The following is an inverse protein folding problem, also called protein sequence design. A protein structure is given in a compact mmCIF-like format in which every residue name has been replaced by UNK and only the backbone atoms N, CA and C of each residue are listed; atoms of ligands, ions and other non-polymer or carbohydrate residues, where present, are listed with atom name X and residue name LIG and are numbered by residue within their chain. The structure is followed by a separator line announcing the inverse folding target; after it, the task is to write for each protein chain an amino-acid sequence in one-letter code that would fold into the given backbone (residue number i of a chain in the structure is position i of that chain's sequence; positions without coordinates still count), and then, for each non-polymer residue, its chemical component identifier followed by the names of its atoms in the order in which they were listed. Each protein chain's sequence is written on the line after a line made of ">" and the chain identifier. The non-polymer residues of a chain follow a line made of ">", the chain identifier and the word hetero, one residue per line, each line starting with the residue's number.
data_IF_068909011934
#
_entry.id   IF_068909011934
#
_cell.length_a   1.000
_cell.length_b   1.000
_cell.length_c   1.000
_cell.angle_alpha   90.00
_cell.angle_beta   90.00
_cell.angle_gamma   90.00
#
_symmetry.space_group_name_H-M   'P 1'
#
loop_
_entity.id
_entity.type
_entity.pdbx_description
1 polymer ?
#
# COMPACT_ATOMS: atom_id res chain seq x y z
N UNK A 1 -14.74 -7.71 -5.16
CA UNK A 1 -13.59 -7.59 -5.11
C UNK A 1 -12.55 -7.58 -6.44
N UNK A 2 -12.74 -7.01 -7.70
CA UNK A 2 -12.28 -7.51 -8.84
C UNK A 2 -10.93 -7.31 -8.79
N UNK A 3 -9.60 -6.77 -8.10
CA UNK A 3 -8.37 -6.94 -8.18
C UNK A 3 -8.32 -8.67 -7.69
N UNK A 4 -9.21 -9.20 -6.52
CA UNK A 4 -9.12 -10.48 -6.53
C UNK A 4 -9.01 -11.56 -7.66
N UNK A 5 -10.25 -11.34 -8.51
CA UNK A 5 -10.45 -12.07 -9.63
C UNK A 5 -8.88 -11.63 -10.34
N UNK A 6 -8.72 -10.53 -10.77
CA UNK A 6 -7.17 -10.27 -11.72
C UNK A 6 -6.04 -10.98 -11.22
N UNK A 7 -5.78 -11.38 -9.66
CA UNK A 7 -4.78 -12.52 -9.37
C UNK A 7 -4.90 -13.59 -9.61
N UNK A 8 -6.32 -14.33 -9.87
CA UNK A 8 -6.14 -15.75 -10.69
C UNK A 8 -6.67 -15.73 -11.86
N UNK A 9 -7.14 -14.53 -12.91
CA UNK A 9 -6.40 -14.69 -14.04
C UNK A 9 -5.05 -14.66 -14.91
N UNK A 10 -4.54 -13.58 -13.85
CA UNK A 10 -3.03 -13.73 -14.41
C UNK A 10 -1.92 -14.66 -14.08
N UNK A 11 -2.61 -15.53 -12.92
CA UNK A 11 -1.95 -16.76 -12.52
C UNK A 11 -2.44 -17.77 -13.86
N UNK A 12 -3.73 -17.99 -14.30
CA UNK A 12 -3.91 -18.55 -14.79
C UNK A 12 -3.52 -18.51 -16.46
N UNK A 13 -3.07 -17.08 -16.99
CA UNK A 13 -2.62 -16.52 -18.04
C UNK A 13 -0.86 -17.29 -18.26
N UNK A 14 -0.22 -17.04 -17.44
CA UNK A 14 0.89 -17.66 -16.88
C UNK A 14 1.21 -19.57 -17.08
N UNK A 15 -0.26 -19.85 -16.90
CA UNK A 15 0.04 -21.61 -16.90
C UNK A 15 0.32 -22.05 -17.95
N UNK A 16 0.26 -21.83 -19.08
CA UNK A 16 0.75 -22.24 -20.67
C UNK A 16 1.81 -22.20 -20.77
N UNK A 17 3.01 -21.19 -19.66
CA UNK A 17 4.68 -20.78 -20.16
C UNK A 17 4.97 -21.84 -19.42
N UNK A 18 4.51 -23.22 -18.51
CA UNK A 18 4.98 -24.45 -18.10
C UNK A 18 6.18 -24.29 -16.99
N UNK A 19 6.46 -22.91 -16.64
CA UNK A 19 7.24 -23.01 -16.00
C UNK A 19 6.87 -23.03 -14.69
N UNK A 20 7.40 -23.40 -13.20
CA UNK A 20 6.91 -23.15 -12.14
C UNK A 20 6.37 -21.85 -11.58
N UNK A 21 5.32 -21.18 -11.47
CA UNK A 21 4.80 -20.24 -11.20
C UNK A 21 6.27 -19.74 -9.87
N UNK A 22 6.45 -20.72 -9.21
CA UNK A 22 7.32 -19.86 -8.10
C UNK A 22 8.76 -19.92 -8.23
N UNK A 23 9.15 -20.41 -9.84
CA UNK A 23 10.33 -19.45 -10.47
C UNK A 23 10.55 -18.12 -10.46
N UNK A 24 9.03 -17.06 -10.95
CA UNK A 24 8.99 -16.07 -11.25
C UNK A 24 9.60 -14.93 -9.78
N UNK A 25 10.17 -15.12 -8.94
CA UNK A 25 11.03 -15.34 -7.62
C UNK A 25 9.68 -14.09 -6.68
N UNK A 26 10.65 -13.33 -6.70
CA UNK A 26 10.00 -12.26 -5.58
C UNK A 26 8.53 -11.32 -5.83
N UNK A 27 8.22 -11.23 -7.06
CA UNK A 27 7.15 -10.34 -7.24
C UNK A 27 5.59 -11.64 -7.71
N UNK A 28 6.69 -12.59 -7.64
CA UNK A 28 4.98 -13.42 -7.59
C UNK A 28 5.30 -14.03 -6.09
N UNK A 29 6.21 -14.09 -5.53
CA UNK A 29 5.89 -14.03 -3.62
C UNK A 29 4.78 -13.37 -2.63
N UNK A 30 4.94 -12.26 -3.49
CA UNK A 30 4.71 -10.80 -3.02
C UNK A 30 2.58 -10.69 -3.38
N UNK A 31 3.01 -10.85 -4.69
CA UNK A 31 1.64 -11.50 -5.11
C UNK A 31 0.96 -12.41 -4.32
N UNK A 32 1.41 -13.59 -4.17
CA UNK A 32 0.37 -14.64 -3.30
C UNK A 32 0.36 -14.48 -2.27
N UNK A 33 1.48 -13.42 -1.30
CA UNK A 33 1.32 -13.15 0.18
C UNK A 33 -0.01 -12.03 0.83
N UNK A 34 0.25 -11.17 -0.76
CA UNK A 34 -0.97 -9.79 -0.75
C UNK A 34 -2.31 -10.63 -0.98
N UNK A 35 -2.55 -11.63 -1.81
CA UNK A 35 -3.93 -11.88 -1.90
C UNK A 35 -4.52 -12.37 -0.75
N UNK A 36 -4.47 -12.85 0.22
CA UNK A 36 -5.32 -13.14 2.11
C UNK A 36 -5.34 -11.84 2.27
N UNK A 37 -4.34 -10.45 2.37
CA UNK A 37 -4.26 -9.17 3.08
C UNK A 37 -5.74 -8.66 2.13
N UNK A 38 -5.87 -8.72 1.14
CA UNK A 38 -6.55 -8.19 0.37
C UNK A 38 -8.30 -8.15 1.33
N UNK A 39 -8.49 -9.39 1.88
CA UNK A 39 -10.02 -9.28 2.62
C UNK A 39 -9.87 -8.99 3.96
N UNK A 40 -8.69 -8.80 4.38
CA UNK A 40 -8.68 -8.49 6.01
C UNK A 40 -8.92 -7.28 6.36
N UNK A 41 -9.14 -7.17 7.58
CA UNK A 41 -9.24 -5.67 8.21
C UNK A 41 -8.32 -5.24 8.12
N UNK A 42 -8.12 -3.64 8.21
CA UNK A 42 -6.76 -2.68 8.38
C UNK A 42 -5.98 -3.45 9.74
N UNK A 43 -6.57 -3.57 10.83
CA UNK A 43 -5.65 -3.88 12.24
C UNK A 43 -5.50 -5.33 11.87
N UNK A 44 -6.21 -6.17 11.20
CA UNK A 44 -5.03 -7.73 10.90
C UNK A 44 -4.46 -7.54 10.13
N UNK A 45 -4.23 -6.70 9.12
CA UNK A 45 -3.38 -5.91 8.10
C UNK A 45 -2.35 -5.79 8.67
N UNK A 46 -2.38 -5.04 9.93
CA UNK A 46 -0.92 -4.06 11.07
C UNK A 46 -0.15 -5.21 11.41
N UNK A 47 -0.83 -6.09 11.87
CA UNK A 47 -0.75 -7.59 12.79
C UNK A 47 -0.17 -8.35 11.42
N UNK A 48 -0.29 -8.56 10.41
CA UNK A 48 0.22 -10.02 10.07
C UNK A 48 1.65 -9.87 9.61
N UNK A 49 2.50 -11.16 9.76
CA UNK A 49 3.78 -11.36 9.92
C UNK A 49 4.54 -10.90 8.36
N UNK A 50 3.13 -11.30 7.59
CA UNK A 50 3.63 -11.14 6.05
C UNK A 50 4.38 -9.63 5.41
N UNK A 51 3.61 -8.59 6.62
CA UNK A 51 3.54 -7.15 6.24
C UNK A 51 5.44 -6.87 6.55
N UNK A 52 5.75 -6.55 5.67
CA UNK A 52 7.42 -5.67 5.70
C UNK A 52 8.32 -7.24 5.86
N UNK A 53 7.94 -8.29 5.64
CA UNK A 53 8.84 -9.33 5.29
C UNK A 53 8.75 -9.61 3.72
N UNK A 54 7.38 -10.23 3.25
CA UNK A 54 7.34 -10.63 1.91
C UNK A 54 6.46 -9.32 1.60
N UNK A 55 5.82 -8.89 1.89
CA UNK A 55 4.61 -7.73 1.09
C UNK A 55 5.46 -6.41 1.78
N UNK A 56 5.68 -5.35 1.02
CA UNK A 56 6.30 -3.97 1.30
C UNK A 56 5.15 -3.31 2.07
N UNK A 57 5.69 -2.65 3.34
CA UNK A 57 4.76 -1.77 3.93
C UNK A 57 4.25 -0.58 3.10
N UNK A 58 4.94 -0.13 2.50
CA UNK A 58 4.26 1.00 1.24
C UNK A 58 3.15 0.55 0.29
N UNK A 59 3.30 -0.82 -0.08
CA UNK A 59 2.38 -1.05 -0.94
C UNK A 59 0.80 -1.36 -0.28
N UNK A 60 1.43 -1.90 1.39
CA UNK A 60 0.09 -1.73 1.87
C UNK A 60 -0.46 -0.51 2.17
N UNK A 61 0.02 0.54 2.62
CA UNK A 61 -0.58 1.44 2.77
C UNK A 61 -1.31 2.18 1.86
N UNK A 62 -0.50 2.08 0.51
CA UNK A 62 -1.46 2.18 -0.78
C UNK A 62 -2.78 1.48 -1.07
N UNK A 63 -2.57 0.73 -0.51
CA UNK A 63 -3.99 0.04 -0.65
C UNK A 63 -5.08 0.05 0.51
N UNK A 64 -4.47 0.61 1.10
CA UNK A 64 -5.30 1.64 2.11
C UNK A 64 -5.57 2.86 2.10
N UNK A 65 -5.06 3.65 1.31
CA UNK A 65 -5.69 4.71 0.80
C UNK A 65 -6.67 4.15 -0.03
N UNK A 66 -6.34 3.41 -1.37
CA UNK A 66 -7.37 2.93 -2.01
C UNK A 66 -9.18 2.49 -1.62
N UNK A 67 -9.22 2.12 -0.22
CA UNK A 67 -10.16 1.76 1.03
C UNK A 67 -10.84 2.90 1.62
N UNK A 68 -9.87 3.48 1.54
CA UNK A 68 -10.02 4.98 2.87
C UNK A 68 -11.26 6.50 2.36
N UNK A 69 -11.57 6.44 3.35
CA UNK A 69 -12.34 7.85 2.78
C UNK A 69 -12.07 9.01 2.09
N UNK A 70 -12.54 10.06 1.20
CA UNK A 70 -12.18 10.77 0.04
C UNK A 70 -11.25 11.86 0.46
N UNK A 71 -11.99 12.09 1.86
CA UNK A 71 -10.92 13.29 2.51
C UNK A 71 -9.50 12.87 2.96
N UNK A 72 -9.38 11.62 3.12
CA UNK A 72 -8.14 10.84 3.46
C UNK A 72 -7.36 10.88 1.84
N UNK A 73 -7.09 11.60 0.60
CA UNK A 73 -6.22 11.96 -0.04
C UNK A 73 -5.17 10.91 -0.38
N UNK A 74 -5.25 10.17 -1.70
CA UNK A 74 -4.02 9.20 -1.49
C UNK A 74 -2.87 10.32 -2.29
N UNK A 75 -1.18 9.38 -1.99
CA UNK A 75 0.07 10.37 -1.78
C UNK A 75 -0.06 10.89 -3.30
N UNK A 76 -0.60 10.24 -4.62
CA UNK A 76 -0.62 10.80 -5.57
C UNK A 76 -1.44 12.09 -5.76
N UNK A 77 -2.73 12.52 -5.26
CA UNK A 77 -3.59 13.46 -5.04
C UNK A 77 -2.82 14.33 -3.88
N UNK A 78 -2.50 14.15 -3.10
CA UNK A 78 -1.69 14.95 -2.09
C UNK A 78 -0.53 15.49 -2.36
N UNK A 79 0.50 14.91 -3.63
CA UNK A 79 1.13 15.41 -4.52
C UNK A 79 0.79 16.50 -5.68
N UNK A 80 -0.67 16.69 -6.05
CA UNK A 80 -1.07 16.56 -7.17
C UNK A 80 -0.61 16.13 -9.05
N UNK A 81 -0.35 14.98 -8.84
CA UNK A 81 -0.10 14.24 -9.66
C UNK A 81 -1.10 13.59 -10.22
N UNK A 82 -0.59 13.31 -11.82
CA UNK A 82 -1.77 12.24 -12.52
C UNK A 82 -1.20 10.68 -12.37
N UNK A 83 -1.96 10.19 -12.76
CA UNK A 83 -1.80 9.13 -12.52
C UNK A 83 -0.62 8.16 -12.72
N UNK A 84 -0.52 8.78 -14.48
CA UNK A 84 0.22 7.95 -15.19
C UNK A 84 1.79 8.69 -14.57
N UNK A 85 2.02 9.71 -14.06
CA UNK A 85 3.23 10.59 -13.33
C UNK A 85 3.67 9.54 -12.25
N UNK A 86 2.67 9.59 -11.47
CA UNK A 86 2.38 8.42 -10.22
C UNK A 86 3.25 7.18 -10.55
N UNK A 87 2.75 6.42 -11.21
CA UNK A 87 3.05 5.46 -11.79
C UNK A 87 4.37 5.04 -12.23
N UNK A 88 4.97 6.04 -13.42
CA UNK A 88 6.40 6.16 -13.38
C UNK A 88 6.95 6.10 -12.15
N UNK A 89 6.79 7.66 -11.52
CA UNK A 89 7.75 7.89 -10.19
C UNK A 89 7.43 6.28 -9.56
N UNK A 90 6.86 5.52 -9.47
CA UNK A 90 6.91 3.73 -8.55
C UNK A 90 7.63 3.05 -9.06
N UNK A 91 7.62 2.87 -10.69
CA UNK A 91 8.59 2.58 -11.48
C UNK A 91 10.28 2.85 -10.76
N UNK A 92 10.17 4.12 -11.33
CA UNK A 92 11.34 4.57 -10.89
C UNK A 92 12.34 4.63 -9.45
N UNK A 93 11.24 4.78 -8.57
CA UNK A 93 11.45 4.67 -7.07
C UNK A 93 11.16 3.42 -6.91
N UNK A 94 12.31 2.52 -6.31
CA UNK A 94 11.97 1.11 -5.84
C UNK A 94 12.53 1.20 -4.91
N UNK A 95 12.90 2.49 -3.99
CA UNK A 95 13.57 2.05 -2.37
C UNK A 95 11.84 2.30 -1.61
N UNK A 96 11.80 1.30 -0.47
CA UNK A 96 10.96 1.12 0.53
C UNK A 96 10.94 2.73 0.90
N UNK A 97 12.25 3.35 1.36
CA UNK A 97 12.47 4.22 1.74
C UNK A 97 11.69 5.69 1.80
N UNK A 98 11.44 5.77 0.44
CA UNK A 98 11.61 6.93 -0.65
C UNK A 98 9.54 6.73 -0.55
N UNK A 99 9.23 5.61 -1.00
CA UNK A 99 7.73 5.78 -1.10
C UNK A 99 7.41 5.82 0.45
N UNK A 100 7.77 5.42 1.29
CA UNK A 100 7.38 5.78 2.63
C UNK A 100 7.30 7.23 2.97
N UNK A 101 7.91 7.82 2.49
CA UNK A 101 8.31 9.16 2.39
C UNK A 101 7.37 10.16 2.04
N UNK A 102 6.47 9.45 0.94
CA UNK A 102 5.77 10.10 -0.46
C UNK A 102 4.50 9.93 0.58
N UNK A 103 4.46 8.77 0.84
CA UNK A 103 3.25 7.98 1.88
C UNK A 103 2.83 8.90 2.76
N UNK A 104 4.08 9.47 3.98
CA UNK A 104 4.36 10.42 5.09
C UNK A 104 3.74 11.36 4.39
N UNK A 105 3.78 12.11 3.40
CA UNK A 105 3.29 13.25 3.25
C UNK A 105 2.17 13.74 3.05
N UNK A 106 1.28 12.30 2.24
CA UNK A 106 -0.28 12.68 2.20
C UNK A 106 -0.82 12.77 3.19
N UNK A 107 -0.81 11.79 4.27
CA UNK A 107 -0.71 11.53 6.02
C UNK A 107 -0.70 13.02 6.25
N UNK A 108 0.22 13.29 6.07
CA UNK A 108 0.33 14.53 7.34
C UNK A 108 -0.66 15.66 6.51
N UNK A 109 -0.13 15.62 5.04
CA UNK A 109 -1.28 16.70 4.86
C UNK A 109 -2.89 16.19 5.12
N UNK A 110 -3.40 15.44 5.67
CA UNK A 110 -4.49 14.86 5.35
C UNK A 110 -4.71 15.65 7.19
N UNK A 111 -4.04 15.11 7.83
CA UNK A 111 -4.02 16.04 9.24
C UNK A 111 -4.25 17.08 9.31
N UNK A 112 -2.93 18.21 8.95
CA UNK A 112 -3.83 19.01 8.36
C UNK A 112 -4.80 19.82 7.63
N UNK A 113 -5.46 19.29 6.77
CA UNK A 113 -6.98 19.61 6.20
C UNK A 113 -8.08 18.84 7.38
N UNK A 114 -7.98 18.25 8.25
CA UNK A 114 -8.66 17.74 9.96
C UNK A 114 -8.87 18.93 10.62
N UNK A 115 -7.34 19.21 11.00
CA UNK A 115 -7.09 20.29 12.02
C UNK A 115 -8.15 21.64 11.46
N UNK A 116 -7.52 22.28 9.88
CA UNK A 116 -8.64 23.44 9.56
C UNK A 116 -9.89 23.42 9.44
N UNK A 117 -10.63 22.08 9.22
CA UNK A 117 -11.75 21.97 9.63
C UNK A 117 -12.15 21.82 11.15
N UNK A 118 -11.62 22.21 11.82
CA UNK A 118 -11.96 22.01 13.73
C UNK A 118 -12.41 20.82 13.77
N UNK A 119 -12.48 19.38 12.51
CA UNK A 119 -12.38 18.40 12.93
C UNK A 119 -11.90 17.24 13.95
N UNK A 120 -12.71 17.24 14.61
CA UNK A 120 -12.31 15.88 15.88
C UNK A 120 -12.05 14.88 15.80
N UNK A 121 -12.44 14.18 14.59
CA UNK A 121 -12.23 13.11 14.80
C UNK A 121 -11.76 12.68 12.72
N UNK A 122 -10.47 11.40 12.85
CA UNK A 122 -9.99 11.08 12.12
C UNK A 122 -10.66 10.00 11.43
N UNK A 123 -10.53 9.60 10.37
CA UNK A 123 -10.88 8.57 9.55
C UNK A 123 -10.38 7.24 10.32
N UNK A 124 -11.53 6.26 10.60
CA UNK A 124 -10.81 4.84 11.46
C UNK A 124 -9.92 4.03 10.82
N UNK A 125 -9.62 4.04 9.83
CA UNK A 125 -8.51 4.05 8.91
C UNK A 125 -6.94 4.33 9.53
N UNK A 126 -7.11 5.72 9.47
CA UNK A 126 -6.14 6.74 9.72
C UNK A 126 -4.80 5.70 10.91
N UNK A 127 -5.55 5.96 11.99
CA UNK A 127 -4.61 5.56 13.50
C UNK A 127 -3.65 3.91 13.18
N UNK A 128 -4.44 3.44 12.19
CA UNK A 128 -3.97 1.80 11.77
C UNK A 128 -2.66 1.66 10.57
N UNK A 129 -3.19 3.05 9.63
CA UNK A 129 -2.24 3.62 8.56
C UNK A 129 -0.68 4.37 9.30
N UNK A 130 -1.06 4.93 10.50
CA UNK A 130 0.06 5.43 11.26
C UNK A 130 0.63 4.76 11.89
N UNK A 131 0.11 3.58 12.64
CA UNK A 131 0.65 2.52 13.22
C UNK A 131 1.73 1.90 12.12
N UNK A 132 1.46 1.66 11.04
CA UNK A 132 1.93 0.75 10.48
C UNK A 132 3.16 1.68 9.42
N UNK A 133 3.09 2.63 8.84
CA UNK A 133 3.87 3.78 8.15
C UNK A 133 4.99 4.15 9.74
N UNK A 134 4.61 4.58 10.72
CA UNK A 134 5.85 4.66 12.16
C UNK A 134 6.42 3.55 12.38
N UNK A 135 5.95 1.87 12.61
CA UNK A 135 6.54 0.84 12.21
C UNK A 135 7.71 0.69 11.28
N UNK A 136 7.04 0.73 9.90
CA UNK A 136 7.86 0.87 8.22
C UNK A 136 9.22 1.72 8.52
N UNK A 137 9.00 2.79 8.93
CA UNK A 137 10.05 4.23 8.83
C UNK A 137 10.97 4.16 9.83
N UNK A 138 10.65 2.80 10.88
CA UNK A 138 11.75 2.95 12.24
C UNK A 138 12.57 1.69 11.18
N UNK A 139 12.08 0.81 10.67
CA UNK A 139 13.05 0.12 9.74
C UNK A 139 13.77 0.54 8.43
N UNK A 140 13.39 1.43 8.02
CA UNK A 140 14.11 1.58 6.76
C UNK A 140 14.93 2.82 7.43
N UNK A 141 15.81 3.31 9.38
CA UNK A 141 16.43 3.84 9.57
C UNK A 141 17.54 3.41 10.12
N UNK A 142 17.36 1.99 10.08
CA UNK A 142 18.34 1.07 10.32
C UNK A 142 19.74 0.74 9.11
#
# INVERSE_FOLDING_TARGET
>A
MRLAADFAHMEMALAPLGQPLADLGRPYKVLRALRPLLFQSPQHIAQSPMLGDVVPHSLMLHFLFAKAPPELRSPYEAASWSRSRYSKWLDEHTSEKERLVLVRGAMESYVQTVRQRQGKEFAPVYPIMKEILEKAMALERV
#
